data_IF_713458744080
#
_entry.id   IF_713458744080
#
_cell.length_a   1.000
_cell.length_b   1.000
_cell.length_c   1.000
_cell.angle_alpha   90.00
_cell.angle_beta   90.00
_cell.angle_gamma   90.00
#
_symmetry.space_group_name_H-M   'P 1'
#
loop_
_entity.id
_entity.type
_entity.pdbx_description
1 polymer ?
#
# COMPACT_ATOMS: atom_id res chain seq x y z
N UNK A 1 5.25 -5.97 -24.76
CA UNK A 1 6.46 -6.25 -23.74
C UNK A 1 5.89 -6.00 -22.47
N UNK A 2 5.62 -7.12 -21.93
CA UNK A 2 4.99 -7.28 -20.61
C UNK A 2 5.94 -6.69 -19.31
N UNK A 3 5.87 -5.39 -18.86
CA UNK A 3 7.30 -5.67 -17.58
C UNK A 3 6.85 -5.77 -16.50
N UNK A 4 7.68 -6.78 -15.83
CA UNK A 4 7.37 -7.13 -14.74
C UNK A 4 7.86 -6.34 -13.62
N UNK A 5 6.70 -6.06 -12.94
CA UNK A 5 6.93 -5.05 -11.88
C UNK A 5 7.21 -5.83 -10.49
N UNK A 6 8.34 -6.31 -10.35
CA UNK A 6 8.75 -7.48 -9.37
C UNK A 6 10.25 -7.07 -9.44
N UNK A 7 10.41 -6.27 -9.02
CA UNK A 7 11.70 -5.63 -8.08
C UNK A 7 11.47 -5.26 -6.85
N UNK A 8 12.05 -5.45 -5.69
CA UNK A 8 12.13 -4.74 -4.43
C UNK A 8 11.89 -3.63 -4.60
N UNK A 9 11.09 -2.29 -4.15
CA UNK A 9 10.65 -0.95 -4.73
C UNK A 9 12.35 -0.60 -3.85
N UNK A 10 12.81 0.06 -4.93
CA UNK A 10 14.41 0.65 -4.66
C UNK A 10 13.78 2.10 -3.88
N UNK A 11 14.34 2.40 -2.48
CA UNK A 11 13.77 3.44 -1.41
C UNK A 11 13.53 4.55 -2.76
N UNK A 12 13.07 5.55 -3.06
CA UNK A 12 13.84 6.52 -3.83
C UNK A 12 14.61 7.38 -3.02
N UNK A 13 15.51 7.78 -3.51
CA UNK A 13 16.99 8.84 -3.03
C UNK A 13 15.53 9.97 -2.55
N UNK A 14 16.61 10.68 -1.48
CA UNK A 14 15.47 12.17 -0.73
C UNK A 14 15.56 12.95 -1.77
N UNK A 15 16.27 13.31 -2.60
CA UNK A 15 16.40 14.28 -3.38
C UNK A 15 15.61 14.54 -4.50
N UNK A 16 15.35 13.27 -5.13
CA UNK A 16 13.79 13.15 -5.91
C UNK A 16 12.44 12.97 -5.52
N UNK A 17 12.63 12.67 -4.19
CA UNK A 17 11.64 12.98 -3.34
C UNK A 17 10.96 14.39 -3.14
N UNK A 18 12.05 15.09 -2.72
CA UNK A 18 11.87 16.18 -2.14
C UNK A 18 11.41 17.41 -3.25
N UNK A 19 12.47 16.40 -4.51
CA UNK A 19 11.80 17.81 -6.11
C UNK A 19 10.28 17.31 -6.62
N UNK A 20 9.82 15.67 -6.14
CA UNK A 20 8.74 15.76 -6.98
C UNK A 20 7.58 16.26 -6.45
N UNK A 21 7.64 15.91 -4.72
CA UNK A 21 7.09 16.67 -4.07
C UNK A 21 6.93 18.29 -4.71
N UNK A 22 7.60 19.43 -4.46
CA UNK A 22 8.27 20.54 -4.48
C UNK A 22 7.58 20.81 -6.33
N UNK A 23 7.72 19.68 -6.79
CA UNK A 23 6.86 20.21 -8.53
C UNK A 23 5.40 20.27 -8.65
N UNK A 24 4.99 19.27 -7.50
CA UNK A 24 3.51 18.51 -7.65
C UNK A 24 2.77 20.10 -6.94
N UNK A 25 3.67 20.32 -6.04
CA UNK A 25 2.50 21.41 -4.70
C UNK A 25 2.55 22.75 -5.87
N UNK A 26 3.77 23.03 -6.57
CA UNK A 26 4.21 24.08 -7.52
C UNK A 26 2.92 24.25 -7.99
N UNK A 27 2.81 23.12 -9.28
CA UNK A 27 1.80 22.86 -10.04
C UNK A 27 -0.02 23.52 -9.34
N UNK A 28 0.02 22.28 -8.29
CA UNK A 28 -1.34 22.32 -8.11
C UNK A 28 -1.74 23.86 -7.13
N UNK A 29 -0.50 25.07 -6.73
CA UNK A 29 -0.76 26.35 -5.94
C UNK A 29 -0.96 26.78 -7.19
N UNK A 30 -0.35 26.65 -8.55
CA UNK A 30 -0.79 27.33 -9.74
C UNK A 30 -1.91 27.12 -10.53
N UNK A 31 -2.91 26.18 -9.76
CA UNK A 31 -4.32 25.60 -10.60
C UNK A 31 -4.00 24.70 -11.57
N UNK A 32 -2.57 24.22 -11.86
CA UNK A 32 -2.12 23.69 -13.59
C UNK A 32 -2.38 22.16 -12.86
N UNK A 33 -2.87 21.61 -13.92
CA UNK A 33 -3.15 20.20 -14.52
C UNK A 33 -1.81 19.33 -13.99
N UNK A 34 -1.64 18.65 -12.92
CA UNK A 34 -0.69 17.60 -12.83
C UNK A 34 -0.64 16.59 -13.97
N UNK A 35 0.40 15.97 -14.70
CA UNK A 35 0.83 15.01 -15.53
C UNK A 35 0.23 13.84 -14.48
N UNK A 36 -0.35 12.86 -15.23
CA UNK A 36 -0.50 11.45 -14.82
C UNK A 36 0.80 10.40 -14.32
N UNK A 37 1.86 11.15 -15.02
CA UNK A 37 3.23 10.25 -14.69
C UNK A 37 4.07 11.24 -13.86
N UNK A 38 3.84 12.04 -13.56
CA UNK A 38 4.74 12.99 -12.14
C UNK A 38 3.50 12.20 -11.29
N UNK A 39 2.05 12.20 -11.24
CA UNK A 39 1.11 11.84 -9.79
C UNK A 39 1.35 10.30 -9.66
N UNK A 40 1.86 9.59 -10.48
CA UNK A 40 1.81 8.32 -10.01
C UNK A 40 3.67 8.20 -9.53
N UNK A 41 4.47 9.32 -10.09
CA UNK A 41 5.79 9.00 -9.14
C UNK A 41 5.67 9.68 -7.79
N UNK A 42 4.35 11.02 -7.70
CA UNK A 42 4.10 11.60 -6.37
C UNK A 42 3.84 10.33 -5.13
N UNK A 43 2.34 9.46 -5.91
CA UNK A 43 2.05 8.48 -5.26
C UNK A 43 3.27 7.62 -4.48
N UNK A 44 4.27 7.10 -5.87
CA UNK A 44 4.76 6.26 -5.07
C UNK A 44 6.26 6.90 -3.81
N UNK A 45 6.10 8.37 -4.42
CA UNK A 45 7.16 9.19 -3.33
C UNK A 45 6.71 9.15 -1.87
N UNK A 46 4.95 9.33 -1.52
CA UNK A 46 4.26 9.67 -0.46
C UNK A 46 4.39 7.89 0.21
N UNK A 47 4.62 6.84 -0.68
CA UNK A 47 4.17 4.96 0.24
C UNK A 47 5.74 5.00 0.06
N UNK A 48 7.12 5.51 -0.06
CA UNK A 48 8.19 4.97 -0.18
C UNK A 48 8.51 4.56 1.13
N UNK A 49 9.06 3.56 1.36
CA UNK A 49 9.72 2.77 2.91
C UNK A 49 7.78 2.42 3.53
N UNK A 50 6.97 2.37 3.09
CA UNK A 50 5.24 1.25 3.65
C UNK A 50 5.78 0.29 3.40
N UNK A 51 5.84 -0.29 4.17
CA UNK A 51 5.51 -2.07 4.21
C UNK A 51 4.07 -1.90 3.91
N UNK A 52 3.58 -2.40 2.95
CA UNK A 52 1.99 -2.94 2.81
C UNK A 52 2.15 -4.11 2.87
N UNK A 53 1.09 -4.83 2.68
CA UNK A 53 0.77 -6.60 2.62
C UNK A 53 1.22 -6.91 1.67
N UNK A 54 0.86 -8.29 1.58
CA UNK A 54 2.02 -9.14 0.33
C UNK A 54 1.55 -8.49 -0.86
N UNK A 55 2.15 -9.50 -2.03
CA UNK A 55 2.08 -8.48 -3.47
C UNK A 55 0.85 -9.20 -4.02
N UNK A 56 0.17 -8.77 -4.75
CA UNK A 56 -0.52 -9.19 -5.94
C UNK A 56 0.17 -10.70 -6.46
N UNK A 57 -0.89 -12.01 -6.11
CA UNK A 57 -0.45 -13.45 -6.19
C UNK A 57 0.49 -14.02 -5.26
N UNK A 58 1.21 -12.97 -4.42
CA UNK A 58 1.26 -13.98 -3.09
C UNK A 58 0.69 -14.47 -2.46
N UNK A 59 1.22 -15.08 -1.44
CA UNK A 59 0.66 -15.91 -0.69
C UNK A 59 0.45 -15.38 0.73
N UNK A 60 -0.97 -14.95 1.25
CA UNK A 60 -1.13 -14.49 2.42
C UNK A 60 -0.67 -15.22 3.83
N UNK A 61 0.26 -14.90 4.15
CA UNK A 61 1.05 -15.79 5.57
C UNK A 61 -0.90 -16.39 7.14
N UNK A 62 0.10 -17.22 7.21
CA UNK A 62 -1.31 -18.45 7.64
C UNK A 62 -0.91 -17.30 8.87
N UNK A 63 -2.57 -17.58 9.90
CA UNK A 63 -2.40 -17.43 11.03
C UNK A 63 -3.78 -18.31 11.83
N UNK A 64 -3.47 -18.04 13.10
CA UNK A 64 -4.45 -18.54 13.80
C UNK A 64 -4.56 -17.27 15.41
N UNK A 65 -5.70 -16.88 15.01
CA UNK A 65 -5.96 -15.71 16.08
C UNK A 65 -7.24 -15.54 16.62
N UNK A 66 -7.32 -15.42 18.13
CA UNK A 66 -8.87 -15.09 18.66
C UNK A 66 -9.52 -14.10 18.08
N UNK A 67 -10.83 -14.31 18.05
CA UNK A 67 -11.96 -13.22 18.06
C UNK A 67 -11.74 -12.47 19.41
N UNK A 68 -13.21 -11.48 19.44
CA UNK A 68 -13.45 -10.95 20.34
C UNK A 68 -14.46 -11.68 21.71
N UNK A 69 -14.40 -12.69 21.19
CA UNK A 69 -15.03 -13.74 22.56
C UNK A 69 -13.65 -14.46 22.72
N UNK A 70 -12.93 -14.33 22.30
CA UNK A 70 -11.78 -15.70 22.67
C UNK A 70 -11.31 -16.68 21.65
N UNK A 71 -12.15 -17.02 20.93
CA UNK A 71 -12.38 -18.31 20.17
C UNK A 71 -11.56 -18.19 19.25
N UNK A 72 -10.54 -19.08 19.01
CA UNK A 72 -9.25 -19.03 17.62
C UNK A 72 -9.92 -19.77 16.22
N UNK A 73 -9.79 -18.55 15.19
CA UNK A 73 -9.65 -18.80 13.66
C UNK A 73 -8.81 -18.69 13.26
N UNK A 74 -8.53 -19.77 12.26
CA UNK A 74 -7.49 -19.53 11.56
C UNK A 74 -7.99 -19.35 9.92
N UNK A 75 -6.72 -18.64 9.16
CA UNK A 75 -6.93 -18.20 7.73
C UNK A 75 -7.75 -19.34 7.24
N UNK A 76 -7.77 -20.83 7.31
CA UNK A 76 -8.41 -21.62 6.57
C UNK A 76 -9.71 -21.97 6.76
N UNK A 77 -10.07 -21.69 8.16
CA UNK A 77 -11.56 -21.58 8.20
C UNK A 77 -12.54 -20.47 7.57
N UNK A 78 -11.83 -19.37 7.79
CA UNK A 78 -12.33 -18.01 7.50
C UNK A 78 -12.55 -17.78 6.15
N UNK A 79 -11.79 -18.25 4.93
CA UNK A 79 -11.14 -18.63 3.54
C UNK A 79 -12.63 -19.18 3.02
N UNK A 80 -13.36 -18.66 2.35
CA UNK A 80 -14.60 -18.98 1.66
C UNK A 80 -14.06 -19.21 0.13
N UNK A 81 -15.48 -19.83 -0.78
CA UNK A 81 -15.26 -19.91 -2.12
C UNK A 81 -14.69 -18.65 -2.91
N UNK A 82 -14.86 -17.83 -2.45
CA UNK A 82 -14.73 -16.10 -3.26
C UNK A 82 -13.44 -15.65 -2.59
N UNK A 83 -13.17 -16.44 -1.81
CA UNK A 83 -11.49 -15.52 -1.23
C UNK A 83 -11.99 -14.95 0.01
N UNK A 84 -11.10 -13.97 0.99
CA UNK A 84 -11.33 -13.84 2.18
C UNK A 84 -10.68 -12.20 2.21
N UNK A 85 -11.61 -10.98 2.38
CA UNK A 85 -11.27 -9.66 3.12
C UNK A 85 -10.86 -9.49 3.93
N UNK A 86 -9.81 -9.63 4.27
CA UNK A 86 -9.31 -8.92 5.85
C UNK A 86 -8.94 -7.54 6.07
N UNK A 87 -9.33 -6.86 6.98
CA UNK A 87 -9.24 -5.65 7.19
C UNK A 87 -8.57 -5.41 8.61
N UNK A 88 -7.21 -4.87 8.68
CA UNK A 88 -6.46 -4.16 9.98
C UNK A 88 -7.46 -2.57 10.08
N UNK A 89 -7.70 -2.55 11.20
CA UNK A 89 -8.36 -1.50 12.01
C UNK A 89 -7.86 -1.31 13.29
N UNK A 90 -6.93 -0.26 13.74
CA UNK A 90 -7.11 0.29 14.96
C UNK A 90 -7.66 1.24 15.25
N UNK A 91 -8.78 1.43 16.31
CA UNK A 91 -9.42 2.30 17.42
C UNK A 91 -8.30 3.26 17.42
N UNK A 92 -8.85 4.95 18.11
CA UNK A 92 -8.11 5.05 19.21
C UNK A 92 -9.44 4.77 20.18
N UNK A 93 -9.23 4.49 21.19
CA UNK A 93 -10.11 4.40 22.26
C UNK A 93 -10.38 5.41 22.35
N UNK A 94 -11.69 5.83 22.24
CA UNK A 94 -12.14 7.01 23.09
C UNK A 94 -13.31 7.48 24.41
#
# INVERSE_FOLDING_TARGET
>A
MSTNIAEGVATMDEATKANIFHEVLKRRAAGENVDPTLWNKFVIAQNDALKTGPKVGEKVPNFILPDQNGREHSLQQLMGPKGLLLVFVRSADW
#
